data_IF_448896345829
#
_entry.id   IF_448896345829
#
_cell.length_a   1.000
_cell.length_b   1.000
_cell.length_c   1.000
_cell.angle_alpha   90.00
_cell.angle_beta   90.00
_cell.angle_gamma   90.00
#
_symmetry.space_group_name_H-M   'P 1'
#
loop_
_entity.id
_entity.type
_entity.pdbx_description
1 polymer ?
#
# COMPACT_ATOMS: atom_id res chain seq x y z
N UNK A 1 -20.56 7.18 -6.83
CA UNK A 1 -19.74 7.23 -8.05
C UNK A 1 -18.41 6.00 -7.75
N UNK A 2 -18.34 5.03 -8.25
CA UNK A 2 -17.17 3.95 -7.87
C UNK A 2 -15.96 4.52 -8.59
N UNK A 3 -14.59 4.56 -7.95
CA UNK A 3 -13.68 5.38 -8.05
C UNK A 3 -12.67 4.68 -9.26
N UNK A 4 -12.14 5.28 -10.32
CA UNK A 4 -11.88 4.19 -11.61
C UNK A 4 -10.99 3.53 -11.78
N UNK A 5 -9.77 3.65 -10.52
CA UNK A 5 -8.79 2.81 -9.96
C UNK A 5 -8.98 1.64 -10.24
N UNK A 6 -10.22 0.98 -8.84
CA UNK A 6 -10.21 0.11 -8.51
C UNK A 6 -10.31 -0.95 -9.98
N UNK A 7 -11.21 -0.34 -10.70
CA UNK A 7 -12.08 -0.47 -12.40
C UNK A 7 -10.78 -1.39 -13.12
N UNK A 8 -9.57 -0.57 -13.36
CA UNK A 8 -8.53 -1.02 -14.10
C UNK A 8 -8.00 -1.76 -13.52
N UNK A 9 -7.59 -1.81 -12.29
CA UNK A 9 -7.09 -3.18 -11.71
C UNK A 9 -7.58 -4.47 -11.35
N UNK A 10 -9.14 -4.14 -11.67
CA UNK A 10 -9.70 -5.62 -11.58
C UNK A 10 -9.80 -6.22 -13.21
N UNK A 11 -9.62 -5.56 -14.30
CA UNK A 11 -9.56 -5.62 -15.65
C UNK A 11 -8.46 -6.44 -15.38
N UNK A 12 -7.25 -6.36 -14.49
CA UNK A 12 -5.68 -7.30 -15.24
C UNK A 12 -5.46 -8.71 -14.26
N UNK A 13 -6.50 -8.51 -13.12
CA UNK A 13 -6.34 -9.40 -12.25
C UNK A 13 -7.83 -10.15 -11.54
N UNK A 14 -7.98 -11.23 -11.72
CA UNK A 14 -9.33 -12.30 -11.33
C UNK A 14 -9.37 -12.17 -9.82
N UNK A 15 -10.24 -10.99 -9.27
CA UNK A 15 -9.66 -10.21 -7.91
C UNK A 15 -11.60 -10.42 -7.18
N UNK A 16 -11.87 -11.10 -6.29
CA UNK A 16 -13.37 -10.44 -5.46
C UNK A 16 -13.81 -9.07 -5.41
N UNK A 17 -14.92 -9.18 -5.90
CA UNK A 17 -15.49 -7.60 -5.80
C UNK A 17 -15.57 -6.96 -3.93
N UNK A 18 -15.28 -7.81 -3.14
CA UNK A 18 -15.09 -8.01 -1.73
C UNK A 18 -13.80 -7.37 -0.91
N UNK A 19 -12.84 -7.18 -1.72
CA UNK A 19 -11.57 -6.62 -1.22
C UNK A 19 -11.68 -5.16 -0.96
N UNK A 20 -10.60 -5.16 0.32
CA UNK A 20 -10.41 -3.52 0.31
C UNK A 20 -9.26 -2.82 -0.54
N UNK A 21 -9.47 -1.89 -0.57
CA UNK A 21 -8.30 -1.32 -1.68
C UNK A 21 -7.06 -1.17 -1.21
N UNK A 22 -6.49 -1.60 -0.05
CA UNK A 22 -4.92 -1.70 0.62
C UNK A 22 -4.75 -3.42 -0.11
N UNK A 23 -5.55 -4.16 0.56
CA UNK A 23 -5.85 -5.84 0.41
C UNK A 23 -5.45 -6.46 -1.41
N UNK A 24 -6.46 -5.36 -2.28
CA UNK A 24 -6.37 -5.61 -3.91
C UNK A 24 -5.37 -5.22 -4.06
N UNK A 25 -4.88 -3.79 -3.73
CA UNK A 25 -3.10 -3.59 -4.30
C UNK A 25 -2.07 -4.62 -4.21
N UNK A 26 -2.24 -5.19 -2.86
CA UNK A 26 -1.02 -6.17 -2.74
C UNK A 26 -1.61 -7.36 -3.14
N UNK A 27 -2.49 -7.51 -3.27
CA UNK A 27 -2.84 -8.95 -4.45
C UNK A 27 -2.38 -8.55 -5.60
N UNK A 28 -3.06 -7.64 -6.38
CA UNK A 28 -2.67 -7.46 -7.87
C UNK A 28 -0.86 -7.50 -7.97
N UNK A 29 -0.36 -6.71 -6.94
CA UNK A 29 1.15 -6.41 -7.08
C UNK A 29 2.08 -7.61 -7.09
N UNK A 30 1.15 -8.52 -5.87
CA UNK A 30 1.96 -9.89 -5.38
C UNK A 30 1.77 -10.74 -6.71
N UNK A 31 0.58 -10.64 -7.75
CA UNK A 31 0.90 -11.24 -8.97
C UNK A 31 1.45 -10.71 -10.28
N UNK A 32 1.39 -9.40 -10.20
CA UNK A 32 2.21 -8.55 -11.16
C UNK A 32 3.40 -8.98 -11.51
N UNK A 33 3.80 -9.54 -13.08
CA UNK A 33 4.74 -10.14 -13.88
C UNK A 33 5.25 -9.13 -15.14
N UNK A 34 4.64 -8.66 -15.23
CA UNK A 34 4.72 -7.85 -16.59
C UNK A 34 5.76 -7.24 -17.35
N UNK A 35 6.18 -8.11 -18.37
CA UNK A 35 7.41 -7.47 -18.62
C UNK A 35 8.77 -7.30 -17.65
N UNK A 36 8.47 -8.22 -16.22
CA UNK A 36 9.59 -7.26 -15.20
C UNK A 36 11.47 -7.83 -15.42
N UNK A 37 11.34 -8.94 -16.73
CA UNK A 37 12.33 -9.82 -16.93
C UNK A 37 13.38 -8.85 -17.73
N UNK A 38 12.81 -7.96 -18.30
CA UNK A 38 13.40 -6.68 -19.48
C UNK A 38 14.18 -5.80 -18.38
N UNK A 39 13.75 -5.42 -17.14
CA UNK A 39 14.38 -4.70 -16.42
C UNK A 39 15.67 -5.22 -15.81
N UNK A 40 16.06 -6.43 -15.59
CA UNK A 40 17.09 -7.18 -14.76
C UNK A 40 18.00 -6.67 -14.82
N UNK A 41 18.97 -6.33 -16.13
CA UNK A 41 20.21 -5.88 -16.12
C UNK A 41 20.03 -4.43 -15.74
N UNK A 42 18.75 -3.44 -15.93
CA UNK A 42 19.15 -2.18 -15.00
C UNK A 42 19.23 -2.10 -12.99
N UNK A 43 18.79 -4.03 -12.65
CA UNK A 43 18.57 -3.96 -11.61
C UNK A 43 19.42 -4.26 -11.10
N UNK A 44 20.67 -4.56 -11.93
CA UNK A 44 21.72 -5.35 -11.59
C UNK A 44 23.43 -4.15 -11.69
N UNK A 45 22.86 -3.24 -12.42
CA UNK A 45 23.54 -1.66 -12.78
C UNK A 45 23.96 -0.76 -11.56
N UNK A 46 23.36 -0.97 -10.55
CA UNK A 46 23.98 -0.87 -9.26
C UNK A 46 24.73 -1.77 -8.31
N UNK A 47 25.54 -1.38 -7.08
CA UNK A 47 26.12 -2.12 -6.20
C UNK A 47 25.50 -1.63 -5.18
N UNK A 48 24.51 -2.82 -4.31
CA UNK A 48 23.34 -2.69 -3.52
C UNK A 48 23.84 -4.64 -3.54
N UNK A 49 23.91 -4.90 -1.99
CA UNK A 49 23.23 -6.08 -0.96
C UNK A 49 22.55 -7.45 -2.38
N UNK A 50 22.81 -8.08 -2.66
CA UNK A 50 22.22 -9.19 -3.38
C UNK A 50 21.69 -8.78 -4.47
N UNK A 51 21.92 -7.57 -5.49
CA UNK A 51 21.84 -7.37 -6.82
C UNK A 51 21.55 -8.37 -7.78
N UNK A 52 22.04 -9.49 -7.37
CA UNK A 52 22.14 -10.94 -8.07
C UNK A 52 21.19 -11.99 -7.68
N UNK A 53 20.84 -11.72 -6.83
CA UNK A 53 19.48 -12.78 -6.13
C UNK A 53 18.65 -12.59 -6.75
N UNK A 54 17.74 -13.72 -6.99
CA UNK A 54 16.58 -14.09 -8.23
C UNK A 54 15.64 -13.09 -7.41
N UNK A 55 14.91 -12.95 -6.03
CA UNK A 55 13.77 -12.62 -5.38
C UNK A 55 13.81 -10.94 -5.46
N UNK A 56 15.31 -10.73 -5.08
CA UNK A 56 15.76 -9.13 -5.39
C UNK A 56 15.65 -8.34 -6.55
N UNK A 57 15.83 -9.17 -7.73
CA UNK A 57 15.79 -8.68 -8.96
C UNK A 57 14.26 -9.15 -9.27
N UNK A 58 13.25 -9.90 -8.97
CA UNK A 58 11.82 -9.66 -9.14
C UNK A 58 11.61 -8.75 -8.49
N UNK A 59 11.65 -8.45 -7.39
CA UNK A 59 10.98 -6.99 -6.56
C UNK A 59 11.28 -5.93 -7.46
N UNK A 60 12.76 -5.68 -7.86
CA UNK A 60 12.80 -4.60 -8.44
C UNK A 60 12.71 -4.52 -10.20
N UNK A 61 12.70 -5.56 -10.63
CA UNK A 61 12.03 -5.54 -12.17
C UNK A 61 10.17 -5.14 -12.12
N UNK A 62 9.43 -5.93 -11.18
CA UNK A 62 8.29 -5.56 -10.43
C UNK A 62 8.39 -3.85 -10.35
N UNK A 63 8.87 -3.64 -9.85
CA UNK A 63 8.42 -2.01 -8.99
C UNK A 63 9.17 -1.16 -10.41
N UNK A 64 10.17 -1.37 -11.30
CA UNK A 64 10.30 -0.46 -12.30
C UNK A 64 9.51 -0.83 -13.36
N UNK A 65 8.59 -2.31 -13.74
CA UNK A 65 8.26 -2.00 -14.84
C UNK A 65 6.90 -1.61 -14.72
N UNK A 66 6.13 -1.76 -13.08
CA UNK A 66 4.89 -1.17 -12.57
C UNK A 66 4.50 0.51 -13.37
N UNK A 67 5.88 1.18 -12.73
CA UNK A 67 5.61 2.49 -12.47
C UNK A 67 6.41 2.96 -14.26
N UNK A 68 6.78 2.26 -14.69
CA UNK A 68 6.62 2.31 -16.02
C UNK A 68 5.73 2.23 -16.61
N UNK A 69 4.79 0.99 -16.96
CA UNK A 69 3.61 0.73 -17.30
C UNK A 69 2.36 1.77 -17.37
N UNK A 70 2.39 1.61 -15.90
CA UNK A 70 1.21 2.37 -15.23
C UNK A 70 1.06 3.72 -14.51
N UNK A 71 2.23 4.31 -15.01
CA UNK A 71 2.49 5.50 -13.95
C UNK A 71 1.28 6.88 -14.51
N UNK A 72 0.99 6.82 -15.77
CA UNK A 72 0.20 7.90 -16.02
C UNK A 72 -1.66 7.43 -16.17
N UNK A 73 -1.76 6.48 -15.43
CA UNK A 73 -3.43 5.71 -15.53
C UNK A 73 -3.18 5.66 -14.27
N UNK A 74 -2.07 5.53 -12.93
CA UNK A 74 -1.93 5.46 -11.80
C UNK A 74 -2.25 7.20 -10.92
N UNK A 75 -1.77 7.93 -12.21
CA UNK A 75 -1.97 9.40 -12.18
C UNK A 75 -2.88 9.95 -11.86
N UNK A 76 -4.09 9.39 -12.51
CA UNK A 76 -5.63 9.97 -12.98
C UNK A 76 -6.44 9.69 -11.39
N UNK A 77 -6.23 8.37 -11.26
CA UNK A 77 -6.89 7.71 -9.57
C UNK A 77 -6.79 8.42 -8.51
N UNK A 78 -8.23 8.31 -7.56
CA UNK A 78 -7.59 8.45 -6.35
C UNK A 78 -6.90 8.00 -5.45
N UNK A 79 -6.39 6.70 -5.94
CA UNK A 79 -4.88 5.94 -5.53
C UNK A 79 -4.01 6.60 -5.74
N UNK A 80 -3.75 7.60 -6.81
CA UNK A 80 -2.45 8.07 -7.15
C UNK A 80 -1.71 8.54 -5.85
N UNK A 81 -2.39 8.81 -4.44
CA UNK A 81 -1.90 9.46 -3.50
C UNK A 81 -1.10 8.52 -2.82
N UNK A 82 -2.13 7.11 -2.69
CA UNK A 82 -1.89 6.22 -1.71
C UNK A 82 -0.67 5.06 -2.66
N UNK A 83 -0.51 5.08 -3.86
CA UNK A 83 0.55 4.49 -5.04
C UNK A 83 1.63 4.02 -4.39
N UNK A 84 2.24 5.03 -4.34
CA UNK A 84 3.65 5.24 -3.56
C UNK A 84 4.01 4.32 -2.57
N UNK A 85 3.22 4.96 -1.57
CA UNK A 85 2.52 4.43 -0.27
C UNK A 85 3.02 3.05 -0.08
N UNK A 86 1.84 2.17 -0.69
CA UNK A 86 1.64 0.99 -0.64
C UNK A 86 2.68 0.11 -1.75
N UNK A 87 3.37 0.81 -2.69
CA UNK A 87 4.88 -0.03 -3.21
C UNK A 87 5.66 -0.12 -2.17
N UNK A 88 6.20 1.30 -1.23
CA UNK A 88 7.15 1.12 -0.28
C UNK A 88 6.80 0.52 0.68
N UNK A 89 5.46 0.56 0.85
CA UNK A 89 5.24 -0.33 2.32
C UNK A 89 5.58 -2.46 1.67
N UNK A 90 5.17 -2.67 1.29
CA UNK A 90 4.93 -4.01 -0.12
C UNK A 90 6.51 -4.13 0.26
N UNK A 91 7.33 -3.73 -0.43
CA UNK A 91 8.39 -3.75 -0.58
C UNK A 91 9.48 -3.78 0.50
N UNK A 92 8.87 -3.17 1.36
CA UNK A 92 10.01 -3.29 2.68
C UNK A 92 9.52 -4.90 3.36
N UNK A 93 7.87 -4.93 3.48
CA UNK A 93 7.44 -6.29 3.95
C UNK A 93 7.73 -7.10 3.40
N UNK A 94 8.10 -7.21 2.08
CA UNK A 94 8.91 -8.56 1.08
C UNK A 94 11.04 -8.65 1.63
N UNK A 95 10.97 -7.37 1.69
CA UNK A 95 12.70 -7.23 2.44
C UNK A 95 12.61 -7.99 3.71
N UNK A 96 12.14 -7.31 4.80
CA UNK A 96 11.85 -7.99 6.56
C UNK A 96 11.75 -9.51 5.80
N UNK A 97 10.54 -9.74 5.04
CA UNK A 97 10.69 -11.11 5.14
C UNK A 97 11.66 -12.26 4.75
N UNK A 98 12.06 -11.88 3.77
CA UNK A 98 13.49 -12.43 3.52
C UNK A 98 14.97 -12.27 4.01
N UNK A 99 15.30 -11.14 4.85
CA UNK A 99 15.99 -10.95 5.23
C UNK A 99 16.04 -11.12 6.77
N UNK A 100 14.78 -11.60 7.68
CA UNK A 100 14.41 -11.50 8.75
C UNK A 100 15.11 -10.43 9.83
N UNK A 101 14.51 -9.26 9.12
CA UNK A 101 14.36 -7.90 9.93
C UNK A 101 15.71 -7.38 9.89
N UNK A 102 16.87 -7.91 9.26
CA UNK A 102 18.10 -7.33 8.88
C UNK A 102 17.92 -5.77 8.49
N UNK A 103 17.92 -5.09 9.35
CA UNK A 103 17.82 -3.45 8.49
C UNK A 103 18.92 -2.95 8.04
N UNK A 104 20.25 -3.52 8.43
CA UNK A 104 21.39 -3.00 7.31
C UNK A 104 21.20 -3.23 5.79
N UNK A 105 21.05 -4.64 5.55
CA UNK A 105 20.76 -5.04 4.45
C UNK A 105 19.64 -4.51 3.59
N UNK A 106 18.44 -4.67 4.35
CA UNK A 106 17.56 -3.89 3.97
C UNK A 106 17.66 -2.77 3.35
N UNK A 107 17.53 -1.61 4.08
CA UNK A 107 18.16 0.00 3.90
C UNK A 107 19.03 0.11 2.71
N UNK A 108 20.17 -0.68 2.94
CA UNK A 108 21.10 -0.25 1.03
C UNK A 108 20.54 -0.97 0.29
N UNK A 109 19.57 -2.36 0.22
CA UNK A 109 18.92 -2.89 -1.00
C UNK A 109 17.54 -1.76 -1.30
N UNK A 110 17.07 -1.10 -0.25
CA UNK A 110 16.20 -0.33 -0.55
C UNK A 110 16.57 0.88 -1.48
N UNK A 111 17.42 1.52 -0.66
CA UNK A 111 18.51 2.28 -1.21
C UNK A 111 19.25 2.28 -2.83
N UNK A 112 19.43 1.13 -2.92
CA UNK A 112 19.59 0.63 -4.23
C UNK A 112 18.77 0.68 -5.46
N UNK A 113 17.42 0.16 -4.70
CA UNK A 113 15.78 0.56 -5.48
C UNK A 113 15.95 2.12 -5.79
N UNK A 114 15.68 3.31 -5.22
CA UNK A 114 15.57 4.07 -5.06
C UNK A 114 16.53 4.94 -6.26
N UNK A 115 17.86 4.60 -5.66
CA UNK A 115 19.07 5.19 -7.14
C UNK A 115 18.58 4.55 -8.65
N UNK A 116 18.09 3.79 -8.78
CA UNK A 116 17.82 2.70 -10.42
C UNK A 116 16.40 3.57 -10.59
N UNK A 117 15.65 4.04 -9.69
CA UNK A 117 14.38 4.33 -9.81
C UNK A 117 15.35 6.28 -10.39
N UNK A 118 15.69 6.46 -9.80
CA UNK A 118 16.63 7.82 -9.67
C UNK A 118 16.85 7.87 -11.09
N UNK A 119 17.38 7.27 -11.82
CA UNK A 119 17.95 6.65 -13.17
C UNK A 119 17.70 6.48 -14.30
N UNK A 120 16.53 5.60 -14.11
CA UNK A 120 15.70 5.23 -14.94
C UNK A 120 14.81 6.49 -15.02
N UNK A 121 14.27 7.65 -14.40
CA UNK A 121 13.09 8.36 -15.00
C UNK A 121 14.03 9.76 -14.86
N UNK A 122 15.29 9.75 -14.37
CA UNK A 122 16.20 11.45 -14.36
C UNK A 122 15.66 11.70 -16.25
N UNK A 123 15.04 13.23 -15.82
CA UNK A 123 14.68 13.97 -17.06
C UNK A 123 13.57 13.25 -17.71
N UNK A 124 12.84 12.06 -17.13
CA UNK A 124 11.62 12.07 -18.01
C UNK A 124 10.13 12.41 -17.87
N UNK A 125 9.08 12.25 -18.22
CA UNK A 125 8.41 13.36 -17.83
C UNK A 125 6.88 12.79 -16.99
N UNK A 126 7.78 11.89 -16.42
CA UNK A 126 6.79 11.39 -15.04
C UNK A 126 7.98 11.57 -13.51
N UNK A 127 8.46 12.50 -13.12
CA UNK A 127 9.57 12.76 -12.49
C UNK A 127 9.08 12.33 -11.08
N UNK A 128 8.04 12.35 -10.57
CA UNK A 128 7.36 11.89 -9.33
C UNK A 128 7.56 10.40 -9.46
N UNK A 129 7.50 9.49 -10.58
CA UNK A 129 8.03 7.88 -10.24
C UNK A 129 9.34 8.26 -9.88
N UNK A 130 10.47 9.00 -10.44
CA UNK A 130 11.91 8.46 -9.41
C UNK A 130 12.16 8.65 -8.25
N UNK A 131 10.51 9.74 -6.86
CA UNK A 131 11.02 9.72 -6.02
C UNK A 131 9.18 9.07 -5.66
N UNK A 132 9.07 7.94 -5.78
CA UNK A 132 7.84 7.16 -5.68
C UNK A 132 8.31 6.26 -4.37
N UNK A 133 9.02 5.79 -4.08
CA UNK A 133 9.95 5.03 -2.91
C UNK A 133 9.97 6.00 -1.91
N UNK A 134 9.23 5.93 -0.48
CA UNK A 134 9.67 6.78 0.80
C UNK A 134 10.98 6.78 1.35
N UNK A 135 11.53 7.45 2.02
CA UNK A 135 12.76 7.20 3.24
C UNK A 135 12.16 5.62 4.05
N UNK A 136 13.20 5.15 3.80
CA UNK A 136 13.38 3.45 4.47
C UNK A 136 13.62 4.06 5.73
N UNK A 137 13.73 4.73 6.60
CA UNK A 137 14.36 4.74 7.73
C UNK A 137 12.99 5.10 8.53
N UNK A 138 11.60 5.80 7.85
CA UNK A 138 10.81 5.63 8.55
C UNK A 138 9.97 4.36 8.28
N UNK A 139 10.23 3.07 8.01
CA UNK A 139 10.06 2.01 8.26
C UNK A 139 10.38 0.94 8.86
N UNK A 140 12.01 1.89 9.12
CA UNK A 140 12.91 0.84 9.61
C UNK A 140 12.41 0.53 11.14
N UNK A 141 11.39 0.88 11.72
CA UNK A 141 11.05 0.94 13.02
C UNK A 141 10.47 -0.62 13.30
N UNK A 142 10.65 -0.80 14.63
CA UNK A 142 10.11 -1.99 15.35
C UNK A 142 8.55 -2.03 14.99
N UNK A 143 7.81 -0.63 14.85
CA UNK A 143 6.35 -0.60 14.97
C UNK A 143 6.52 -0.47 13.44
N UNK A 144 6.92 -1.13 12.19
CA UNK A 144 6.71 -0.73 10.98
C UNK A 144 5.28 -1.43 10.39
N UNK A 145 4.99 -3.31 11.01
CA UNK A 145 3.51 -3.26 10.73
C UNK A 145 2.61 -3.34 10.87
N UNK A 146 2.43 -2.44 12.41
CA UNK A 146 2.10 -1.41 13.12
C UNK A 146 1.24 -0.38 12.32
N UNK A 147 2.21 0.34 11.88
CA UNK A 147 2.24 1.34 10.71
C UNK A 147 1.25 1.41 9.82
N UNK A 148 1.71 0.15 9.26
CA UNK A 148 1.55 -0.52 7.75
C UNK A 148 -0.16 -0.77 8.02
N UNK A 149 -0.43 -1.59 9.01
CA UNK A 149 -1.94 -1.67 9.32
C UNK A 149 -2.68 -0.44 9.49
N UNK A 150 -2.26 0.52 10.29
CA UNK A 150 -2.91 1.79 10.60
C UNK A 150 -2.98 2.57 9.06
N UNK A 151 -2.14 2.55 8.62
CA UNK A 151 -2.26 2.96 6.92
C UNK A 151 -3.59 2.35 6.32
N UNK A 152 -3.28 1.33 5.92
CA UNK A 152 -3.94 0.51 5.28
C UNK A 152 -5.49 0.55 5.63
N UNK A 153 -5.83 0.20 7.12
CA UNK A 153 -7.58 1.02 7.85
C UNK A 153 -7.53 2.26 6.78
N UNK A 154 -6.64 3.27 7.43
CA UNK A 154 -6.82 5.15 6.32
C UNK A 154 -7.19 4.85 5.18
N UNK A 155 -6.90 4.35 4.55
CA UNK A 155 -7.03 4.21 3.03
C UNK A 155 -8.87 3.10 3.03
N UNK A 156 -8.53 1.87 3.75
CA UNK A 156 -9.99 0.79 3.23
C UNK A 156 -11.19 1.68 4.01
N UNK A 157 -10.80 2.55 5.08
CA UNK A 157 -12.29 2.89 6.25
C UNK A 157 -13.68 3.24 5.42
N UNK A 158 -13.00 4.42 4.52
CA UNK A 158 -14.33 4.55 3.52
C UNK A 158 -15.26 3.21 2.70
N UNK A 159 -14.57 2.29 2.32
CA UNK A 159 -15.04 1.28 1.62
C UNK A 159 -15.37 -0.04 2.56
N UNK A 160 -15.05 0.05 3.52
CA UNK A 160 -15.65 -0.62 5.35
C UNK A 160 -16.59 -0.22 5.23
N UNK A 161 -17.03 1.26 5.59
CA UNK A 161 -18.62 1.53 5.94
C UNK A 161 -19.40 1.58 4.75
N UNK A 162 -19.11 1.66 3.79
CA UNK A 162 -19.74 1.40 2.79
C UNK A 162 -19.99 0.01 2.38
N UNK A 163 -19.22 -1.06 2.57
CA UNK A 163 -19.68 -2.00 2.27
C UNK A 163 -20.64 -2.61 3.45
N UNK A 164 -19.96 -2.62 4.25
CA UNK A 164 -20.47 -3.19 5.69
C UNK A 164 -22.42 -3.36 5.87
N UNK A 165 -23.02 -2.36 5.16
CA UNK A 165 -24.49 -2.36 4.83
C UNK A 165 -24.91 -4.16 3.99
N UNK A 166 -24.16 -4.87 3.33
CA UNK A 166 -24.10 -5.28 2.54
C UNK A 166 -24.42 -7.13 2.65
N UNK A 167 -24.33 -7.48 3.78
CA UNK A 167 -24.68 -8.54 4.32
C UNK A 167 -24.05 -9.09 5.95
N UNK A 168 -24.86 -9.83 6.50
CA UNK A 168 -25.04 -10.08 8.31
C UNK A 168 -23.06 -10.55 8.05
N UNK A 169 -22.59 -12.08 7.76
CA UNK A 169 -21.46 -12.64 7.61
C UNK A 169 -19.98 -11.15 7.42
N UNK A 170 -19.98 -10.36 6.52
CA UNK A 170 -19.26 -9.35 6.09
C UNK A 170 -19.48 -8.00 7.07
N UNK A 171 -20.23 -7.70 7.81
CA UNK A 171 -20.70 -7.27 9.27
C UNK A 171 -20.34 -7.56 10.40
N UNK A 172 -20.04 -8.77 10.96
CA UNK A 172 -18.98 -8.90 11.70
C UNK A 172 -18.15 -9.29 10.90
N UNK A 173 -17.58 -9.11 10.24
CA UNK A 173 -15.61 -9.51 9.69
C UNK A 173 -15.35 -8.04 9.91
N UNK A 174 -16.21 -6.73 9.62
CA UNK A 174 -15.67 -5.39 9.88
C UNK A 174 -16.10 -4.81 11.35
N UNK A 175 -16.52 -5.65 12.12
CA UNK A 175 -16.97 -5.62 13.55
C UNK A 175 -15.63 -5.82 14.25
N UNK A 176 -15.30 -6.97 13.86
CA UNK A 176 -13.84 -7.66 14.63
C UNK A 176 -12.66 -6.93 14.16
N UNK A 177 -12.56 -6.33 12.78
CA UNK A 177 -11.46 -5.60 12.22
C UNK A 177 -11.53 -4.23 13.26
N UNK A 178 -12.31 -3.52 12.98
CA UNK A 178 -12.40 -2.32 13.55
C UNK A 178 -12.09 -2.55 14.94
N UNK A 179 -12.42 -3.22 15.66
CA UNK A 179 -12.08 -3.58 17.47
C UNK A 179 -10.88 -4.23 17.53
N UNK A 180 -9.88 -4.71 16.56
CA UNK A 180 -8.84 -5.03 16.12
C UNK A 180 -7.59 -3.78 16.03
N UNK A 181 -8.28 -2.76 15.13
CA UNK A 181 -7.73 -1.73 14.74
C UNK A 181 -7.71 -0.22 15.87
N UNK A 182 -9.01 -0.58 16.93
CA UNK A 182 -8.66 0.54 17.73
C UNK A 182 -7.84 0.72 18.70
N UNK A 183 -6.74 -0.33 19.19
CA UNK A 183 -5.90 -0.29 19.70
C UNK A 183 -4.50 0.11 19.04
N UNK A 184 -4.35 0.13 17.59
CA UNK A 184 -3.71 0.77 16.89
C UNK A 184 -3.85 2.11 16.79
N UNK A 185 -5.44 2.96 16.78
CA UNK A 185 -5.68 3.80 16.63
C UNK A 185 -5.52 4.82 17.47
N UNK A 186 -5.94 4.19 18.86
CA UNK A 186 -5.24 4.99 19.93
C UNK A 186 -3.71 5.65 20.18
N UNK A 187 -3.25 5.05 19.67
CA UNK A 187 -1.71 5.62 19.12
C UNK A 187 -1.78 6.17 17.87
N UNK A 188 -2.43 6.49 17.34
CA UNK A 188 -2.45 7.60 15.98
C UNK A 188 -1.25 8.18 15.31
N UNK A 189 -1.31 9.53 16.45
CA UNK A 189 -0.12 10.37 15.99
C UNK A 189 1.49 9.59 16.74
N UNK A 190 1.45 8.46 17.19
CA UNK A 190 2.75 7.51 17.03
C UNK A 190 3.12 6.87 16.22
N UNK A 191 1.99 6.45 15.69
CA UNK A 191 1.98 5.25 14.48
C UNK A 191 2.02 6.03 13.36
N UNK A 192 1.02 7.10 12.62
CA UNK A 192 1.14 7.66 11.43
C UNK A 192 2.43 8.67 11.05
N UNK A 193 3.01 7.54 10.08
CA UNK A 193 4.14 8.44 9.11
C UNK A 193 4.06 9.57 9.32
N UNK A 194 4.89 10.74 9.57
CA UNK A 194 4.53 11.89 9.77
C UNK A 194 4.44 12.75 7.71
N UNK A 195 5.48 11.84 7.20
CA UNK A 195 5.60 12.11 6.02
C UNK A 195 4.56 11.76 4.97
N UNK A 196 3.64 11.06 5.44
CA UNK A 196 2.47 11.26 4.47
C UNK A 196 1.69 12.19 4.71
N UNK A 197 1.77 12.88 6.10
CA UNK A 197 0.62 13.86 6.70
C UNK A 197 1.40 15.23 5.46
N UNK A 198 2.65 15.66 5.49
CA UNK A 198 3.51 15.69 4.48
C UNK A 198 2.99 16.11 3.16
N UNK A 199 2.85 15.22 2.41
CA UNK A 199 2.36 14.92 1.39
C UNK A 199 1.00 15.07 0.82
N UNK A 200 0.07 14.35 1.82
CA UNK A 200 -1.49 14.31 1.47
C UNK A 200 -1.90 14.73 2.92
N UNK A 201 -2.07 16.68 3.63
CA UNK A 201 -2.37 16.64 4.46
C UNK A 201 -3.89 16.68 4.42
N UNK A 202 -4.56 16.52 3.58
CA UNK A 202 -6.16 16.46 3.45
C UNK A 202 -6.32 15.02 4.05
N UNK A 203 -5.45 13.65 3.14
CA UNK A 203 -6.00 12.54 3.72
C UNK A 203 -5.39 12.01 5.33
N UNK A 204 -4.50 12.94 5.40
CA UNK A 204 -3.80 12.91 7.28
C UNK A 204 -5.18 13.51 8.12
N UNK A 205 -5.72 14.20 7.69
CA UNK A 205 -7.11 14.92 8.51
C UNK A 205 -8.06 14.22 8.57
N UNK A 206 -8.18 13.05 7.05
CA UNK A 206 -9.82 12.66 6.93
C UNK A 206 -9.04 11.25 7.46
N UNK A 207 -8.20 10.77 7.78
CA UNK A 207 -7.97 9.24 8.66
C UNK A 207 -7.79 9.58 10.17
N UNK A 208 -7.25 10.91 10.58
CA UNK A 208 -7.24 11.69 12.20
C UNK A 208 -8.89 11.47 13.03
N UNK A 209 -10.15 11.39 11.65
CA UNK A 209 -11.27 11.47 12.03
C UNK A 209 -12.01 9.79 11.72
N UNK A 210 -11.61 9.47 10.97
CA UNK A 210 -11.51 7.63 10.82
C UNK A 210 -11.78 7.20 12.40
N UNK A 211 -12.38 7.87 13.36
CA UNK A 211 -12.04 7.03 14.61
C UNK A 211 -12.65 5.45 14.43
N UNK A 212 -12.17 4.59 15.08
CA UNK A 212 -13.01 3.49 14.88
C UNK A 212 -14.26 2.38 15.50
N UNK A 213 -14.38 3.41 16.30
CA UNK A 213 -15.89 3.12 17.16
C UNK A 213 -16.79 4.14 16.19
N UNK A 214 -16.67 5.05 15.69
CA UNK A 214 -17.56 5.93 14.75
C UNK A 214 -18.22 4.92 13.67
N UNK A 215 -17.21 3.98 13.48
CA UNK A 215 -17.21 2.82 12.19
C UNK A 215 -17.93 1.85 12.80
N UNK A 216 -17.60 1.55 13.95
CA UNK A 216 -18.57 0.29 15.00
C UNK A 216 -20.06 0.87 14.68
N UNK A 217 -20.25 1.71 15.35
CA UNK A 217 -21.35 1.83 15.39
C UNK A 217 -22.33 1.99 14.01
N UNK A 218 -21.65 2.07 12.95
CA UNK A 218 -22.02 2.38 11.76
C UNK A 218 -22.59 0.87 10.87
N UNK A 219 -21.42 0.04 11.28
CA UNK A 219 -21.72 -0.94 10.82
C UNK A 219 -22.61 -2.00 11.76
N UNK A 220 -22.87 -1.49 12.87
CA UNK A 220 -23.87 -1.99 13.98
C UNK A 220 -24.88 -1.64 13.43
N UNK A 221 -25.68 -0.16 13.00
CA UNK A 221 -26.74 0.08 12.36
C UNK A 221 -27.10 -0.68 11.27
N UNK A 222 -26.19 -1.45 10.56
CA UNK A 222 -26.10 -1.79 9.50
C UNK A 222 -26.76 -3.49 9.62
N UNK A 223 -26.06 -4.04 11.17
CA UNK A 223 -26.95 -5.28 11.21
C UNK A 223 -28.03 -5.51 11.83
N UNK A 224 -28.79 -4.49 13.01
CA UNK A 224 -29.88 -4.26 12.85
C UNK A 224 -31.02 -3.98 11.95
N UNK A 225 -30.25 -3.30 10.62
CA UNK A 225 -31.49 -3.54 9.69
C UNK A 225 -31.59 -4.77 8.86
N UNK A 226 -30.62 -5.58 8.69
CA UNK A 226 -30.54 -6.57 8.02
C UNK A 226 -31.00 -7.87 9.00
N UNK A 227 -31.24 -7.74 10.15
CA UNK A 227 -31.94 -8.64 10.96
C UNK A 227 -33.40 -8.67 11.15
N UNK A 228 -33.73 -7.28 10.59
CA UNK A 228 -35.33 -7.53 10.31
C UNK A 228 -36.00 -7.16 9.64
N UNK A 229 -35.26 -7.29 8.36
CA UNK A 229 -35.69 -7.45 7.02
C UNK A 229 -35.64 -9.08 6.70
#
# INVERSE_FOLDING_TARGET
>A
MGNTAYKILRNYVNISEEELPSQYFYHYFKKYSNNINQYYEVCKSRDYPHNTDSNILNICGKLVSHLKTNYENLNDCDLKHHHCNFLSLWIYEQLVEKFKGDSSTIIRIYGGFKLILSDIFNGSSEPEASECLRDVHLLTSNNWKKRKDLYDYCVDYDEIIKKSPSSYDECKTYEKYLKDISLLYEKFNELYIPEYNIKNPDFYGKCNSYNPEDGFATVMDGIIILQVT
#
